data_IF_918509714344
#
_entry.id   IF_918509714344
#
_cell.length_a   1.000
_cell.length_b   1.000
_cell.length_c   1.000
_cell.angle_alpha   90.00
_cell.angle_beta   90.00
_cell.angle_gamma   90.00
#
_symmetry.space_group_name_H-M   'P 1'
#
loop_
_entity.id
_entity.type
_entity.pdbx_description
1 polymer ?
#
# COMPACT_ATOMS: atom_id res chain seq x y z
N UNK A 1 -20.33 -16.49 1.36
CA UNK A 1 -20.19 -15.90 0.26
C UNK A 1 -19.74 -14.89 -0.28
N UNK A 2 -18.98 -13.98 -0.72
CA UNK A 2 -18.82 -12.56 -1.29
C UNK A 2 -19.78 -12.52 -2.67
N UNK A 3 -20.84 -11.17 -2.38
CA UNK A 3 -21.74 -11.20 -3.20
C UNK A 3 -21.15 -10.83 -4.12
N UNK A 4 -21.19 -11.42 -5.51
CA UNK A 4 -20.01 -11.09 -6.78
C UNK A 4 -21.16 -9.71 -7.84
N UNK A 5 -20.43 -8.71 -7.89
CA UNK A 5 -21.29 -7.63 -8.48
C UNK A 5 -20.47 -7.21 -9.61
N UNK A 6 -18.95 -7.81 -9.77
CA UNK A 6 -18.46 -7.89 -10.99
C UNK A 6 -19.61 -7.69 -12.30
N UNK A 7 -20.45 -8.29 -12.80
CA UNK A 7 -21.53 -8.50 -13.78
C UNK A 7 -22.15 -7.43 -14.05
N UNK A 8 -22.25 -6.85 -13.05
CA UNK A 8 -23.61 -5.25 -13.05
C UNK A 8 -23.22 -4.21 -11.75
N UNK A 9 -22.75 -3.38 -12.62
CA UNK A 9 -22.54 -2.07 -12.04
C UNK A 9 -23.24 -1.68 -11.27
N UNK A 10 -25.06 -1.52 -11.83
CA UNK A 10 -25.77 -1.22 -11.49
C UNK A 10 -26.53 -1.42 -10.04
N UNK A 11 -25.61 -2.95 -9.70
CA UNK A 11 -26.21 -3.90 -7.96
C UNK A 11 -25.04 -3.65 -7.17
N UNK A 12 -23.74 -2.54 -8.02
CA UNK A 12 -22.74 -2.06 -6.57
C UNK A 12 -23.30 -0.90 -6.41
N UNK A 13 -23.84 -0.22 -6.75
CA UNK A 13 -24.32 1.55 -6.56
C UNK A 13 -25.89 1.15 -5.98
N UNK A 14 -26.62 0.13 -5.75
CA UNK A 14 -27.85 -0.07 -4.84
C UNK A 14 -27.31 -1.17 -3.71
N UNK A 15 -26.56 -1.31 -3.66
CA UNK A 15 -25.62 -2.12 -2.48
C UNK A 15 -24.80 -0.91 -1.68
N UNK A 16 -24.36 0.02 -1.83
CA UNK A 16 -23.92 1.29 -1.25
C UNK A 16 -24.97 2.55 -1.23
N UNK A 17 -25.87 2.47 -1.18
CA UNK A 17 -27.56 3.03 -1.22
C UNK A 17 -27.78 2.47 -0.26
N UNK A 18 -28.26 0.95 -0.46
CA UNK A 18 -29.31 0.65 0.60
C UNK A 18 -28.76 -0.22 1.65
N UNK A 19 -27.44 -0.16 1.48
CA UNK A 19 -27.17 -0.93 2.86
C UNK A 19 -26.02 -0.24 3.32
N UNK A 20 -25.07 -0.03 2.68
CA UNK A 20 -23.45 0.88 3.25
C UNK A 20 -23.77 2.30 3.91
N UNK A 21 -24.59 3.15 2.81
CA UNK A 21 -24.40 4.13 3.05
C UNK A 21 -25.86 4.01 3.56
N UNK A 22 -27.08 3.74 4.36
CA UNK A 22 -28.35 3.30 4.66
C UNK A 22 -28.70 4.82 5.81
N UNK A 23 -27.34 4.92 6.40
CA UNK A 23 -27.87 6.00 7.45
C UNK A 23 -26.98 7.09 7.38
N UNK A 24 -26.86 7.43 6.40
CA UNK A 24 -26.01 8.60 5.45
C UNK A 24 -26.84 9.85 5.18
N UNK A 25 -26.91 11.33 5.20
CA UNK A 25 -27.34 12.37 5.08
C UNK A 25 -27.68 12.11 3.36
N UNK A 26 -29.20 12.65 2.98
CA UNK A 26 -29.00 12.39 1.32
C UNK A 26 -28.37 13.17 0.26
N UNK A 27 -27.76 14.28 0.90
CA UNK A 27 -26.03 14.80 -0.39
C UNK A 27 -25.41 13.69 -0.06
N UNK A 28 -25.33 12.78 0.99
CA UNK A 28 -23.89 11.70 0.04
C UNK A 28 -24.90 10.40 -0.67
N UNK A 29 -26.08 10.06 -0.60
CA UNK A 29 -26.74 9.34 -1.30
C UNK A 29 -26.79 9.68 -2.33
N UNK A 30 -27.07 11.33 -2.89
CA UNK A 30 -26.99 12.38 -4.17
C UNK A 30 -25.74 12.07 -4.76
N UNK A 31 -24.93 11.80 -4.38
CA UNK A 31 -23.48 11.59 -5.30
C UNK A 31 -23.08 10.31 -5.04
N UNK A 32 -23.26 9.11 -4.45
CA UNK A 32 -23.66 8.07 -5.02
C UNK A 32 -24.81 7.60 -6.19
N UNK A 33 -25.79 8.27 -6.51
CA UNK A 33 -26.19 8.02 -7.57
C UNK A 33 -26.18 8.67 -8.90
N UNK A 34 -25.14 9.76 -8.52
CA UNK A 34 -24.67 10.39 -9.71
C UNK A 34 -23.84 9.71 -10.30
N UNK A 35 -23.22 8.72 -9.90
CA UNK A 35 -21.67 7.97 -10.47
C UNK A 35 -22.26 7.00 -11.44
N UNK A 36 -20.94 7.27 -12.24
CA UNK A 36 -21.03 6.78 -13.33
C UNK A 36 -20.99 5.62 -13.69
N UNK A 37 -22.11 4.46 -13.85
CA UNK A 37 -22.01 3.09 -13.63
C UNK A 37 -20.76 2.01 -14.57
N UNK A 38 -20.30 2.67 -15.48
CA UNK A 38 -19.38 2.37 -16.10
C UNK A 38 -18.06 2.45 -15.44
N UNK A 39 -17.74 3.50 -14.79
CA UNK A 39 -16.64 3.60 -13.50
C UNK A 39 -16.66 2.86 -12.15
N UNK A 40 -17.48 2.12 -11.99
CA UNK A 40 -17.66 1.38 -10.83
C UNK A 40 -16.81 -0.03 -10.72
N UNK A 41 -15.95 0.10 -10.05
CA UNK A 41 -15.30 -1.61 -9.83
C UNK A 41 -15.56 -2.00 -8.09
N UNK A 42 -16.06 -3.24 -8.31
CA UNK A 42 -16.01 -3.90 -6.96
C UNK A 42 -14.95 -5.15 -6.84
N UNK A 43 -13.69 -4.36 -6.07
CA UNK A 43 -12.83 -5.88 -5.86
C UNK A 43 -12.04 -5.83 -3.92
N UNK A 44 -12.22 -6.40 -4.01
CA UNK A 44 -11.53 -6.88 -2.30
C UNK A 44 -10.44 -6.67 -2.21
N UNK A 45 -10.40 -5.75 -1.18
CA UNK A 45 -8.81 -5.71 -0.49
C UNK A 45 -8.17 -6.33 -0.23
N UNK A 46 -7.40 -6.95 -0.40
CA UNK A 46 -6.28 -8.02 -0.09
C UNK A 46 -5.07 -7.57 0.75
N UNK A 47 -4.60 -8.18 2.14
CA UNK A 47 -3.84 -7.41 2.76
C UNK A 47 -2.89 -8.86 2.40
N UNK A 48 -1.83 -8.31 2.25
CA UNK A 48 -0.66 -9.01 1.90
C UNK A 48 0.19 -8.82 3.58
N UNK A 49 -0.12 -10.02 4.41
CA UNK A 49 0.91 -9.55 5.62
C UNK A 49 2.38 -8.57 5.75
N UNK A 50 2.43 -8.24 6.64
CA UNK A 50 3.78 -7.38 6.92
C UNK A 50 4.48 -8.11 7.00
N UNK A 51 4.57 -9.31 8.08
CA UNK A 51 5.81 -10.72 7.93
C UNK A 51 6.08 -11.28 6.79
N UNK A 52 5.16 -11.29 5.69
CA UNK A 52 5.63 -12.44 4.79
C UNK A 52 6.31 -11.22 3.51
N UNK A 53 6.11 -10.29 3.98
CA UNK A 53 7.02 -9.12 3.32
C UNK A 53 8.60 -9.25 3.66
N UNK A 54 8.36 -8.89 5.06
CA UNK A 54 10.05 -8.97 5.82
C UNK A 54 10.76 -10.25 5.83
N UNK A 55 9.90 -11.50 6.38
CA UNK A 55 10.21 -12.80 6.08
C UNK A 55 10.75 -13.59 4.99
N UNK A 56 9.59 -13.51 3.97
CA UNK A 56 9.88 -13.90 2.93
C UNK A 56 10.87 -13.49 1.27
N UNK A 57 10.63 -14.48 0.70
CA UNK A 57 11.88 -14.44 -0.61
C UNK A 57 11.09 -12.94 -1.91
N UNK A 58 11.76 -12.27 -1.67
CA UNK A 58 11.22 -10.76 -2.53
C UNK A 58 12.61 -10.62 -3.92
N UNK A 59 13.36 -11.48 -3.77
CA UNK A 59 14.40 -11.49 -4.98
C UNK A 59 14.76 -13.48 -5.11
N UNK A 60 15.07 -13.62 -5.99
CA UNK A 60 15.93 -14.62 -6.60
C UNK A 60 16.99 -14.43 -7.91
N UNK A 61 18.08 -14.59 -7.65
CA UNK A 61 18.94 -14.27 -8.75
C UNK A 61 18.98 -13.12 -8.97
N UNK A 62 19.02 -12.90 -10.09
CA UNK A 62 18.71 -11.34 -10.75
C UNK A 62 17.54 -10.45 -11.62
N UNK A 63 16.70 -11.14 -10.68
CA UNK A 63 14.97 -11.41 -10.29
C UNK A 63 14.56 -10.89 -8.84
N UNK A 64 13.56 -9.60 -9.32
CA UNK A 64 12.77 -9.16 -7.98
C UNK A 64 11.37 -8.80 -7.89
N UNK A 65 10.74 -8.29 -6.93
CA UNK A 65 9.66 -7.61 -7.34
C UNK A 65 9.51 -5.98 -6.69
N UNK A 66 9.03 -5.29 -7.17
CA UNK A 66 8.62 -3.75 -6.85
C UNK A 66 6.83 -3.06 -6.89
N UNK A 67 6.92 -2.23 -5.89
CA UNK A 67 5.59 -1.74 -6.27
C UNK A 67 4.22 -3.04 -5.06
N UNK A 68 2.68 -2.65 -6.35
CA UNK A 68 2.05 -3.45 -5.58
C UNK A 68 2.26 -5.19 -5.89
N UNK A 69 3.21 -5.48 -6.56
CA UNK A 69 3.75 -6.81 -6.38
C UNK A 69 4.79 -7.24 -5.27
N UNK A 70 5.17 -6.26 -4.73
CA UNK A 70 6.03 -6.22 -3.57
C UNK A 70 5.29 -5.78 -2.53
N UNK A 71 4.84 -4.82 -1.91
CA UNK A 71 3.91 -4.53 -0.87
C UNK A 71 2.71 -4.10 -1.15
N UNK A 72 1.51 -4.79 -2.10
CA UNK A 72 0.16 -4.57 -1.88
C UNK A 72 -0.39 -3.85 -0.55
N UNK A 73 -1.05 -2.48 -0.46
CA UNK A 73 -1.56 -2.03 0.84
C UNK A 73 -2.47 -1.38 1.04
N UNK A 74 -3.35 -1.40 1.72
CA UNK A 74 -4.59 -0.64 1.89
C UNK A 74 -4.67 0.84 1.68
N UNK A 75 -5.41 1.46 0.69
CA UNK A 75 -5.45 2.83 -0.18
C UNK A 75 -5.33 4.13 1.35
N UNK A 76 -5.59 3.34 2.81
CA UNK A 76 -6.00 4.10 3.74
C UNK A 76 -4.68 5.27 4.11
N UNK A 77 -3.51 5.26 3.65
CA UNK A 77 -2.78 6.42 3.66
C UNK A 77 -2.20 6.86 2.24
N UNK A 78 -2.71 6.63 1.19
CA UNK A 78 -2.54 6.90 0.08
C UNK A 78 -0.91 7.08 -0.70
N UNK A 79 0.11 5.82 -0.11
CA UNK A 79 1.28 5.60 -0.24
C UNK A 79 1.66 4.33 -0.92
N UNK A 80 0.50 3.73 -1.85
CA UNK A 80 1.26 2.77 -2.60
C UNK A 80 1.94 2.99 -3.72
N UNK A 81 1.37 3.98 -4.49
CA UNK A 81 1.91 4.80 -5.89
C UNK A 81 3.36 5.39 -5.32
N UNK A 82 3.35 6.64 -3.87
CA UNK A 82 4.46 6.79 -3.85
C UNK A 82 5.73 6.08 -3.39
N UNK A 83 5.33 4.72 -2.61
CA UNK A 83 6.25 3.64 -2.57
C UNK A 83 6.93 3.00 -3.53
N UNK A 84 5.86 2.65 -4.42
CA UNK A 84 6.41 2.26 -6.01
C UNK A 84 7.62 3.08 -6.66
N UNK A 85 7.33 4.28 -6.75
CA UNK A 85 8.33 5.37 -7.06
C UNK A 85 9.45 5.28 -6.04
N UNK A 86 9.57 5.25 -4.82
CA UNK A 86 10.54 5.04 -3.94
C UNK A 86 11.64 4.33 -4.62
N UNK A 87 10.50 2.92 -5.01
CA UNK A 87 10.98 1.58 -5.15
C UNK A 87 12.00 1.70 -6.44
N UNK A 88 11.71 2.33 -7.18
CA UNK A 88 12.21 2.30 -8.91
C UNK A 88 13.33 3.56 -8.56
N UNK A 89 13.63 4.34 -7.68
CA UNK A 89 14.81 4.93 -7.29
C UNK A 89 15.81 4.01 -6.77
N UNK A 90 15.45 3.79 -5.49
CA UNK A 90 16.59 2.60 -4.55
C UNK A 90 16.95 1.48 -5.71
N UNK A 91 15.56 0.75 -6.60
CA UNK A 91 16.48 0.12 -7.35
C UNK A 91 17.24 0.31 -8.10
N UNK A 92 16.93 1.57 -8.72
CA UNK A 92 18.33 1.78 -9.85
C UNK A 92 19.41 2.26 -9.67
N UNK A 93 19.26 3.19 -8.25
CA UNK A 93 20.57 3.01 -7.35
C UNK A 93 21.58 1.77 -7.09
N UNK A 94 20.95 0.92 -6.91
CA UNK A 94 21.34 -0.61 -6.38
C UNK A 94 21.79 -0.98 -7.52
N UNK A 95 21.58 -1.09 -8.89
CA UNK A 95 22.09 -2.10 -9.94
C UNK A 95 22.63 -0.97 -10.13
N UNK A 96 22.33 0.23 -10.48
CA UNK A 96 23.20 1.26 -11.30
C UNK A 96 24.80 1.10 -11.55
N UNK A 97 24.93 1.50 -10.12
CA UNK A 97 26.83 1.41 -10.59
C UNK A 97 27.50 -0.25 -11.05
N UNK A 98 26.76 -0.84 -10.72
CA UNK A 98 27.26 -2.36 -11.75
C UNK A 98 26.89 -1.78 -13.54
N UNK A 99 26.11 -1.07 -13.88
CA UNK A 99 25.30 -0.94 -15.29
C UNK A 99 26.85 0.03 -15.56
N UNK A 100 26.97 0.94 -15.07
CA UNK A 100 27.93 1.91 -15.34
C UNK A 100 28.86 1.42 -15.68
N UNK A 101 29.62 0.71 -14.77
CA UNK A 101 30.70 0.23 -14.70
C UNK A 101 31.31 -0.76 -15.81
N UNK A 102 30.48 -1.34 -16.38
CA UNK A 102 30.47 -2.17 -17.71
C UNK A 102 29.82 -2.25 -18.86
N UNK A 103 28.82 -1.46 -18.44
CA UNK A 103 27.58 -1.34 -19.51
C UNK A 103 26.81 -2.48 -19.78
N UNK A 104 25.75 -2.51 -20.01
CA UNK A 104 24.92 -3.83 -20.42
C UNK A 104 25.67 -5.34 -20.72
N UNK A 105 26.55 -5.22 -21.57
CA UNK A 105 26.91 -6.35 -21.85
C UNK A 105 28.19 -7.16 -20.98
N UNK A 106 28.96 -6.17 -20.08
CA UNK A 106 29.66 -6.40 -19.42
C UNK A 106 29.14 -7.30 -17.81
N UNK A 107 28.01 -6.35 -17.48
CA UNK A 107 27.35 -6.90 -15.91
C UNK A 107 27.55 -8.18 -16.44
N UNK A 108 27.97 -8.82 -15.02
CA UNK A 108 27.62 -10.44 -14.77
C UNK A 108 26.39 -10.43 -13.92
N UNK A 109 25.98 -11.48 -14.08
CA UNK A 109 24.62 -12.01 -13.15
C UNK A 109 24.50 -11.36 -11.93
N UNK A 110 25.98 -11.59 -11.25
CA UNK A 110 26.09 -11.80 -9.89
C UNK A 110 26.24 -10.34 -9.45
N UNK A 111 26.49 -9.46 -10.45
CA UNK A 111 26.68 -7.82 -9.83
C UNK A 111 25.31 -7.07 -9.68
N UNK A 112 24.64 -7.65 -10.44
CA UNK A 112 22.84 -7.09 -10.52
C UNK A 112 22.21 -8.15 -9.65
N UNK A 113 22.51 -9.27 -9.26
CA UNK A 113 21.93 -9.97 -8.04
C UNK A 113 22.25 -9.25 -6.57
N UNK A 114 23.51 -9.16 -6.68
CA UNK A 114 23.87 -8.05 -5.25
C UNK A 114 23.39 -7.22 -5.57
N UNK A 115 23.10 -6.26 -6.37
CA UNK A 115 22.00 -5.00 -6.38
C UNK A 115 20.74 -4.78 -6.13
N UNK A 116 20.26 -5.93 -6.59
CA UNK A 116 18.90 -6.30 -6.42
C UNK A 116 18.13 -7.10 -4.72
N UNK A 117 19.65 -7.57 -3.86
CA UNK A 117 19.80 -7.84 -2.58
C UNK A 117 19.63 -6.72 -1.83
N UNK A 118 20.57 -5.57 -2.38
CA UNK A 118 20.84 -3.95 -1.51
C UNK A 118 19.52 -3.33 -1.72
N UNK A 119 18.77 -3.38 -2.93
CA UNK A 119 16.94 -3.03 -3.04
C UNK A 119 16.42 -3.76 -2.31
N UNK A 120 16.39 -5.08 -1.87
CA UNK A 120 15.29 -5.79 -1.25
C UNK A 120 15.94 -5.53 0.02
N UNK A 121 16.86 -5.35 0.66
CA UNK A 121 17.49 -5.11 1.89
C UNK A 121 17.17 -3.54 2.54
N UNK A 122 16.82 -2.86 1.42
CA UNK A 122 16.69 -1.29 1.43
C UNK A 122 14.90 -1.24 1.90
N UNK A 123 14.68 -1.46 1.22
CA UNK A 123 13.25 -1.63 0.76
C UNK A 123 12.00 -2.17 2.11
N UNK A 124 12.25 -3.38 2.75
CA UNK A 124 11.74 -4.39 2.85
C UNK A 124 10.71 -4.22 4.68
N UNK A 125 11.71 -3.21 5.48
CA UNK A 125 11.65 -2.79 6.49
C UNK A 125 10.27 -1.51 6.43
N UNK A 126 10.98 -0.67 5.26
CA UNK A 126 9.87 0.29 4.67
C UNK A 126 9.03 0.42 4.55
N UNK A 127 8.68 -0.60 3.65
CA UNK A 127 7.47 -0.93 2.76
C UNK A 127 6.79 -2.35 4.06
N UNK A 128 7.13 -2.88 4.93
CA UNK A 128 6.04 -3.31 5.83
C UNK A 128 5.58 -2.23 6.74
N UNK A 129 6.41 -1.20 7.32
CA UNK A 129 6.05 -0.34 8.19
C UNK A 129 4.46 0.65 7.33
N UNK A 130 5.01 0.94 5.98
CA UNK A 130 3.37 1.39 5.19
C UNK A 130 2.71 0.80 5.23
N UNK A 131 2.87 -0.68 4.80
CA UNK A 131 1.37 -1.63 4.45
C UNK A 131 0.98 -1.74 6.24
N UNK A 132 1.52 -1.96 6.97
CA UNK A 132 1.09 -2.05 8.86
C UNK A 132 0.65 -0.53 9.03
N UNK A 133 0.94 0.61 8.64
CA UNK A 133 0.67 1.89 8.77
C UNK A 133 -0.90 1.90 8.45
N UNK A 134 -1.22 1.56 6.72
CA UNK A 134 -2.48 1.66 6.21
C UNK A 134 -3.55 0.78 6.99
N UNK A 135 -3.38 -0.56 7.10
CA UNK A 135 -3.83 -1.41 7.38
C UNK A 135 -4.66 -0.58 9.16
N UNK A 136 -3.93 0.01 9.69
CA UNK A 136 -4.23 0.05 11.28
C UNK A 136 -4.68 1.88 10.80
N UNK A 137 -4.75 2.28 10.02
CA UNK A 137 -5.20 3.44 9.63
C UNK A 137 -6.83 3.12 9.12
N UNK A 138 -7.02 2.22 8.08
CA UNK A 138 -8.15 1.38 7.63
C UNK A 138 -9.13 1.04 8.54
N UNK A 139 -8.51 0.32 9.53
CA UNK A 139 -9.10 -0.71 10.94
C UNK A 139 -9.49 1.39 11.62
N UNK A 140 -9.04 1.74 12.34
CA UNK A 140 -9.75 2.97 13.16
C UNK A 140 -10.37 3.66 12.32
N UNK A 141 -10.14 4.09 10.72
CA UNK A 141 -11.11 5.34 9.89
C UNK A 141 -12.70 4.25 9.95
N UNK A 142 -12.45 3.51 9.51
CA UNK A 142 -13.96 1.89 9.21
C UNK A 142 -14.21 1.55 11.06
N UNK A 143 -13.67 1.12 11.83
CA UNK A 143 -13.97 1.08 12.92
C UNK A 143 -14.59 1.29 13.92
N UNK A 144 -15.67 3.07 13.72
CA UNK A 144 -16.17 3.75 14.78
C UNK A 144 -17.43 3.01 14.91
N UNK A 145 -17.85 2.45 14.10
CA UNK A 145 -19.91 1.77 13.92
C UNK A 145 -19.71 0.56 14.77
N UNK A 146 -19.06 0.01 15.73
CA UNK A 146 -19.69 -0.97 16.43
C UNK A 146 -20.05 -0.95 17.78
N UNK A 147 -21.24 -1.18 18.29
CA UNK A 147 -21.92 -1.06 19.45
C UNK A 147 -20.89 -2.35 20.71
N UNK A 148 -21.05 -2.23 21.96
CA UNK A 148 -20.45 -3.25 22.62
C UNK A 148 -18.70 -2.50 22.63
N UNK A 149 -18.56 -3.79 23.51
CA UNK A 149 -16.84 -3.31 24.21
C UNK A 149 -15.50 -3.49 23.39
N UNK A 150 -15.76 -4.07 22.24
CA UNK A 150 -14.84 -3.99 21.10
C UNK A 150 -14.71 -2.52 20.42
N UNK A 151 -16.08 -1.73 20.07
CA UNK A 151 -16.39 -0.64 19.53
C UNK A 151 -15.56 0.63 20.62
N UNK A 152 -15.90 0.49 21.57
CA UNK A 152 -15.39 1.37 22.96
C UNK A 152 -13.85 1.17 22.76
N UNK A 153 -13.20 -0.02 22.46
CA UNK A 153 -11.99 -0.68 22.98
C UNK A 153 -11.10 0.42 21.42
N UNK A 154 -12.22 -0.25 20.27
CA UNK A 154 -11.43 0.77 18.92
C UNK A 154 -11.47 2.22 19.09
N UNK A 155 -12.60 2.98 19.83
CA UNK A 155 -12.44 4.08 20.05
C UNK A 155 -11.12 4.96 20.95
N UNK A 156 -11.28 3.82 22.36
CA UNK A 156 -10.13 3.92 22.92
C UNK A 156 -8.82 3.98 22.49
N UNK A 157 -8.59 3.07 21.76
CA UNK A 157 -7.33 3.09 20.95
C UNK A 157 -7.14 4.24 20.00
N UNK A 158 -8.07 4.65 19.13
CA UNK A 158 -7.98 5.28 18.26
C UNK A 158 -7.75 6.87 19.15
N UNK A 159 -8.39 7.22 20.28
CA UNK A 159 -8.39 8.51 20.73
C UNK A 159 -6.86 8.72 21.53
N UNK A 160 -6.56 7.56 22.20
CA UNK A 160 -5.44 7.38 23.31
C UNK A 160 -4.20 7.01 22.50
N UNK A 161 -4.37 6.58 21.62
CA UNK A 161 -2.80 5.67 20.87
C UNK A 161 -2.69 6.24 19.70
N UNK A 162 -3.60 6.00 18.71
CA UNK A 162 -3.40 6.09 17.28
C UNK A 162 -3.19 7.58 17.14
N UNK A 163 -4.24 8.28 17.00
CA UNK A 163 -4.50 10.16 17.10
C UNK A 163 -2.86 10.72 17.89
N UNK A 164 -2.26 10.53 18.92
CA UNK A 164 -1.54 11.04 20.16
C UNK A 164 -0.08 10.14 19.77
N UNK A 165 0.31 9.31 19.05
CA UNK A 165 1.74 8.58 18.93
C UNK A 165 1.62 7.70 17.48
N UNK A 166 0.61 7.37 17.07
CA UNK A 166 1.04 6.74 15.97
C UNK A 166 0.93 7.36 14.35
N UNK A 167 -0.48 8.44 14.81
CA UNK A 167 -0.41 9.52 13.74
C UNK A 167 0.55 10.30 13.33
N UNK A 168 1.34 10.72 14.10
CA UNK A 168 2.56 11.78 13.91
C UNK A 168 3.75 10.90 13.32
N UNK A 169 3.81 9.60 13.37
CA UNK A 169 5.01 8.76 13.38
C UNK A 169 4.51 8.18 11.95
N UNK A 170 3.42 7.85 11.38
CA UNK A 170 3.05 7.36 9.92
C UNK A 170 2.84 8.93 9.14
N UNK A 171 2.37 9.85 9.47
CA UNK A 171 2.83 11.69 9.24
C UNK A 171 4.20 11.95 8.52
N UNK A 172 5.07 11.64 10.01
CA UNK A 172 6.93 11.46 9.36
C UNK A 172 6.77 10.46 8.21
N UNK A 173 6.62 9.27 8.60
CA UNK A 173 6.95 8.15 7.79
C UNK A 173 6.70 8.32 6.50
N UNK A 174 5.48 9.59 6.04
CA UNK A 174 5.04 9.79 4.73
C UNK A 174 6.53 10.13 3.88
N UNK A 175 7.59 10.98 4.37
CA UNK A 175 8.48 11.48 3.77
C UNK A 175 9.74 9.96 3.80
N UNK A 176 10.34 9.84 2.58
CA UNK A 176 11.57 9.24 2.45
C UNK A 176 12.20 10.08 1.47
N UNK A 177 13.79 9.64 1.94
CA UNK A 177 15.06 10.12 1.28
C UNK A 177 15.61 8.81 0.72
N UNK A 178 14.99 8.84 -0.33
CA UNK A 178 15.39 7.87 -1.46
C UNK A 178 16.79 8.29 -1.98
N UNK A 179 17.87 8.97 -1.42
CA UNK A 179 19.03 9.48 -2.06
C UNK A 179 19.38 9.49 -3.55
N UNK A 180 20.51 10.08 -3.58
CA UNK A 180 20.74 10.09 -5.41
C UNK A 180 20.95 9.17 -6.32
N UNK A 181 20.60 9.19 -7.91
CA UNK A 181 21.23 7.96 -8.48
C UNK A 181 22.79 8.19 -8.59
N UNK A 182 23.36 7.51 -9.24
CA UNK A 182 24.75 6.99 -9.29
C UNK A 182 24.94 8.56 -11.25
N UNK A 183 25.94 8.70 -10.95
CA UNK A 183 25.77 9.87 -12.09
C UNK A 183 26.67 8.87 -13.19
N UNK A 184 26.58 9.17 -14.75
CA UNK A 184 27.12 9.07 -15.52
C UNK A 184 28.21 9.92 -16.03
N UNK A 185 29.58 9.19 -15.67
CA UNK A 185 30.82 9.79 -15.75
C UNK A 185 31.09 9.72 -17.22
#
# INVERSE_FOLDING_TARGET
MARDFSTDPSLIQKEVEQNLAKGFPEAYLDVVRHADLSSLTWAPLMLRAPWSIVAGPMQRGSVTVAGDAMHPMTPDLGQGGCSALEDAVVLARSIGPALIAGGLERCCAKEVEEGMKKYVGERRWRVAGLVTGSYVSGWVQQGGSGSGLGGWFVKWFRDHVFYRFLSTRIASAVNYDCGGLPKLE
#
